data_IF_309493391761
#
_entry.id   IF_309493391761
#
_cell.length_a   1.000
_cell.length_b   1.000
_cell.length_c   1.000
_cell.angle_alpha   90.00
_cell.angle_beta   90.00
_cell.angle_gamma   90.00
#
_symmetry.space_group_name_H-M   'P 1'
#
loop_
_entity.id
_entity.type
_entity.pdbx_description
1 polymer ?
#
# COMPACT_ATOMS: atom_id res chain seq x y z
N UNK A 1 5.77 -2.14 -28.47
CA UNK A 1 5.12 -2.10 -27.08
C UNK A 1 5.83 -0.68 -25.97
N UNK A 2 5.44 0.51 -25.92
CA UNK A 2 5.60 0.97 -24.68
C UNK A 2 5.64 0.27 -23.75
N UNK A 3 6.40 0.04 -22.61
CA UNK A 3 6.19 -0.86 -21.34
C UNK A 3 5.99 0.06 -20.31
N UNK A 4 5.01 0.28 -19.86
CA UNK A 4 4.27 1.35 -18.74
C UNK A 4 5.06 0.83 -18.05
N UNK A 5 5.88 1.37 -17.01
CA UNK A 5 6.72 1.56 -15.56
C UNK A 5 5.87 1.45 -14.79
N UNK A 6 5.49 0.23 -14.34
CA UNK A 6 4.93 0.15 -12.82
C UNK A 6 5.71 -0.08 -11.39
N UNK A 7 5.21 0.05 -10.35
CA UNK A 7 5.58 0.49 -9.19
C UNK A 7 4.34 -0.57 -8.19
N UNK A 8 5.27 -0.83 -7.38
CA UNK A 8 4.86 -1.94 -6.36
C UNK A 8 4.77 -0.84 -4.69
N UNK A 9 3.52 -0.85 -4.05
CA UNK A 9 3.20 0.28 -3.01
C UNK A 9 3.34 -0.44 -2.09
N UNK A 10 3.72 -0.71 -0.62
CA UNK A 10 3.23 -0.90 0.38
C UNK A 10 2.45 -0.53 1.34
N UNK A 11 1.46 -0.92 1.61
CA UNK A 11 0.56 0.17 2.67
C UNK A 11 0.52 -0.99 3.80
N UNK A 12 0.66 -0.12 5.26
CA UNK A 12 0.67 -0.92 6.65
C UNK A 12 -0.04 -0.53 7.40
N UNK A 13 -0.68 -1.20 8.13
CA UNK A 13 -1.81 -0.86 8.82
C UNK A 13 -1.83 -0.89 10.79
N UNK A 14 -2.00 0.08 11.62
CA UNK A 14 -1.03 0.56 12.71
C UNK A 14 -1.71 -0.52 14.60
N UNK A 15 -3.03 -1.27 13.63
CA UNK A 15 -3.73 -1.90 14.95
C UNK A 15 -4.03 -3.34 14.10
N UNK A 16 -4.57 -4.43 14.71
CA UNK A 16 -5.75 -5.41 14.55
C UNK A 16 -6.88 -4.38 14.13
N UNK A 17 -6.75 -4.10 13.05
CA UNK A 17 -8.27 -3.53 12.64
C UNK A 17 -9.44 -4.74 11.50
N UNK A 18 -10.68 -3.93 11.04
CA UNK A 18 -11.53 -5.25 10.90
C UNK A 18 -10.91 -6.10 9.39
N UNK A 19 -11.86 -6.74 9.29
CA UNK A 19 -11.28 -7.46 8.17
C UNK A 19 -10.45 -7.05 6.94
N UNK A 20 -9.38 -7.10 6.45
CA UNK A 20 -8.47 -6.57 5.36
C UNK A 20 -9.65 -6.25 3.92
N UNK A 21 -10.68 -6.57 3.66
CA UNK A 21 -11.53 -6.55 2.66
C UNK A 21 -12.53 -5.32 2.85
N UNK A 22 -12.55 -4.84 3.85
CA UNK A 22 -13.54 -3.50 4.40
C UNK A 22 -12.40 -2.54 3.88
N UNK A 23 -11.11 -3.10 4.51
CA UNK A 23 -9.83 -2.16 4.58
C UNK A 23 -9.73 -1.55 3.36
N UNK A 24 -9.58 -2.95 2.57
CA UNK A 24 -9.20 -2.36 0.63
C UNK A 24 -9.87 -1.72 -0.27
N UNK A 25 -11.75 -1.97 0.45
CA UNK A 25 -12.64 -1.44 -0.43
C UNK A 25 -12.58 0.13 -0.13
N UNK A 26 -12.51 0.39 0.88
CA UNK A 26 -12.36 2.19 1.54
C UNK A 26 -10.61 2.51 0.98
N UNK A 27 -9.70 1.95 0.65
CA UNK A 27 -9.03 2.47 -0.21
C UNK A 27 -9.31 2.43 -1.54
N UNK A 28 -9.95 1.25 -2.03
CA UNK A 28 -9.77 1.13 -3.32
C UNK A 28 -11.04 2.66 -3.73
N UNK A 29 -12.01 3.13 -2.88
CA UNK A 29 -12.75 3.65 -3.18
C UNK A 29 -12.19 4.92 -3.17
N UNK A 30 -11.31 5.11 -2.27
CA UNK A 30 -10.02 6.69 -2.03
C UNK A 30 -9.38 7.04 -3.56
N UNK A 31 -8.82 5.33 -4.02
CA UNK A 31 -7.93 5.85 -5.06
C UNK A 31 -8.74 6.47 -6.36
N UNK A 32 -10.20 5.33 -6.35
CA UNK A 32 -10.76 5.31 -7.55
C UNK A 32 -11.58 7.22 -7.77
N UNK A 33 -11.84 7.84 -6.17
CA UNK A 33 -12.15 9.55 -6.19
C UNK A 33 -10.94 10.48 -6.73
N UNK A 34 -9.90 10.02 -6.18
CA UNK A 34 -8.53 10.70 -6.89
C UNK A 34 -8.33 10.33 -8.29
N UNK A 35 -9.10 9.79 -8.89
CA UNK A 35 -8.47 8.94 -10.23
C UNK A 35 -7.09 8.22 -10.15
N UNK A 36 -6.77 7.73 -9.25
CA UNK A 36 -5.64 6.67 -9.43
C UNK A 36 -6.01 5.41 -9.68
N UNK A 37 -5.33 5.01 -11.22
CA UNK A 37 -5.25 3.55 -10.81
C UNK A 37 -4.95 2.64 -10.91
N UNK A 38 -5.11 1.79 -9.15
CA UNK A 38 -4.19 0.78 -8.94
C UNK A 38 -4.94 -0.11 -8.82
N UNK A 39 -4.14 -1.58 -8.31
CA UNK A 39 -4.69 -2.81 -8.22
C UNK A 39 -4.13 -3.44 -7.21
N UNK A 40 -4.78 -4.17 -6.30
CA UNK A 40 -4.11 -5.23 -5.40
C UNK A 40 -3.42 -5.97 -5.77
N UNK A 41 -2.18 -6.64 -5.05
CA UNK A 41 -1.93 -7.74 -5.69
C UNK A 41 -1.49 -8.73 -4.71
N UNK A 42 -1.14 -8.17 -3.48
CA UNK A 42 -1.31 -9.20 -2.14
C UNK A 42 -1.64 -8.66 -1.15
N UNK A 43 -2.45 -9.40 -0.29
CA UNK A 43 -2.70 -9.08 1.39
C UNK A 43 -2.43 -9.89 2.02
N UNK A 44 -2.01 -9.14 3.42
CA UNK A 44 -1.95 -10.13 4.60
C UNK A 44 -2.79 -9.44 5.75
N UNK A 45 -2.68 -9.65 6.80
CA UNK A 45 -3.08 -9.44 7.92
C UNK A 45 -2.93 -7.87 8.14
N UNK A 46 -1.90 -7.73 7.59
CA UNK A 46 -1.30 -6.43 8.96
C UNK A 46 -0.58 -5.23 7.32
N UNK A 47 -0.89 -5.75 6.46
CA UNK A 47 -0.28 -4.99 5.30
C UNK A 47 -1.26 -5.48 3.83
N UNK A 48 -0.82 -4.16 3.27
CA UNK A 48 -1.54 -4.33 1.41
C UNK A 48 -0.32 -4.25 0.44
N UNK A 49 -0.47 -4.69 -0.47
CA UNK A 49 0.25 -4.55 -1.69
C UNK A 49 -0.38 -3.61 -3.00
N UNK A 50 -0.18 -2.44 -3.40
CA UNK A 50 -0.63 -2.25 -4.47
C UNK A 50 0.17 -2.09 -5.43
N UNK A 51 -0.18 -1.62 -7.17
CA UNK A 51 0.19 -1.74 -8.10
C UNK A 51 -0.37 -0.65 -9.03
N UNK A 52 0.57 -0.19 -9.38
CA UNK A 52 -0.14 1.48 -9.96
C UNK A 52 1.25 1.66 -10.89
N UNK A 53 0.75 2.83 -12.02
CA UNK A 53 1.58 3.42 -12.85
C UNK A 53 2.83 3.91 -11.88
N UNK A 54 3.83 4.07 -12.56
CA UNK A 54 5.18 4.86 -12.05
C UNK A 54 4.70 6.32 -11.93
N UNK A 55 3.87 7.26 -12.80
CA UNK A 55 3.54 8.50 -12.66
C UNK A 55 2.55 8.23 -11.93
N UNK A 56 1.73 8.04 -11.30
CA UNK A 56 0.78 7.87 -10.12
C UNK A 56 1.08 7.62 -9.20
N UNK A 57 1.97 7.48 -8.53
CA UNK A 57 3.37 7.05 -7.02
C UNK A 57 3.06 8.34 -6.22
N UNK A 58 3.27 9.15 -6.67
CA UNK A 58 2.82 10.82 -5.91
C UNK A 58 1.83 10.99 -5.50
N UNK A 59 0.63 11.07 -6.04
CA UNK A 59 -0.22 11.13 -6.17
C UNK A 59 -1.18 10.12 -5.09
N UNK A 60 -0.34 9.09 -5.56
CA UNK A 60 -0.86 7.82 -4.73
C UNK A 60 -0.61 8.23 -2.77
N UNK A 61 0.92 8.59 -2.57
CA UNK A 61 1.16 8.83 -1.64
C UNK A 61 0.63 9.84 -0.61
N UNK A 62 0.55 11.03 -1.42
CA UNK A 62 -0.10 12.08 -1.14
C UNK A 62 -1.95 11.46 -0.03
N UNK A 63 -1.90 10.28 -0.62
CA UNK A 63 -3.27 9.85 0.35
C UNK A 63 -3.42 9.27 1.96
N UNK A 64 -1.46 9.48 1.67
CA UNK A 64 -1.53 8.50 2.97
C UNK A 64 -0.81 9.88 3.87
N UNK A 65 -0.51 9.72 5.47
CA UNK A 65 -1.77 8.22 6.30
C UNK A 65 -2.96 8.61 6.50
N UNK A 66 -3.48 7.44 6.11
CA UNK A 66 -5.13 7.90 5.76
C UNK A 66 -5.38 7.15 7.62
N UNK A 67 -6.49 8.01 7.85
CA UNK A 67 -6.97 7.32 8.86
C UNK A 67 -8.49 6.76 9.09
N UNK A 68 -8.55 5.31 9.27
CA UNK A 68 -9.95 4.85 8.95
C UNK A 68 -11.06 4.87 9.87
N UNK A 69 -12.29 4.57 9.63
CA UNK A 69 -13.40 4.92 10.39
C UNK A 69 -12.90 4.49 11.72
N UNK A 70 -12.50 2.63 11.48
CA UNK A 70 -12.11 2.40 13.03
C UNK A 70 -10.78 2.64 14.02
N UNK A 71 -10.49 3.89 13.48
CA UNK A 71 -9.41 4.68 14.06
C UNK A 71 -7.71 3.79 13.60
N UNK A 72 -7.59 3.18 12.56
CA UNK A 72 -6.72 2.04 11.97
C UNK A 72 -5.95 3.16 10.77
N UNK A 73 -4.32 3.49 11.23
CA UNK A 73 -3.83 4.07 10.66
C UNK A 73 -3.11 3.14 9.74
N UNK A 74 -3.11 4.06 8.46
CA UNK A 74 -3.27 3.24 7.37
C UNK A 74 -1.48 3.98 6.91
N UNK A 75 -0.60 3.37 6.12
CA UNK A 75 0.68 4.71 6.22
C UNK A 75 1.73 3.70 5.01
N UNK A 76 2.16 4.43 3.89
CA UNK A 76 2.70 3.90 3.07
C UNK A 76 4.19 3.77 3.85
N UNK A 77 4.79 2.54 3.80
CA UNK A 77 5.80 1.67 4.26
C UNK A 77 7.32 1.55 2.95
N UNK A 78 6.51 1.53 1.58
CA UNK A 78 7.80 1.17 0.95
C UNK A 78 7.58 1.41 -0.69
N UNK A 79 7.53 1.82 -1.69
CA UNK A 79 7.47 1.78 -3.10
C UNK A 79 8.67 0.89 -3.64
N UNK A 80 8.29 0.22 -4.55
CA UNK A 80 9.58 -0.49 -5.36
C UNK A 80 9.02 -0.78 -7.02
N UNK A 81 10.34 -0.96 -7.97
CA UNK A 81 9.84 -1.55 -8.99
C UNK A 81 9.42 -2.80 -9.26
N UNK A 82 10.03 -3.91 -8.03
CA UNK A 82 9.60 -5.17 -8.21
C UNK A 82 9.38 -5.98 -6.80
N UNK A 83 8.36 -6.98 -6.68
CA UNK A 83 7.57 -7.08 -5.16
C UNK A 83 9.33 -7.68 -4.07
N UNK A 84 9.76 -8.69 -5.11
CA UNK A 84 11.29 -8.90 -4.21
C UNK A 84 11.98 -7.56 -3.31
N UNK A 85 12.46 -7.00 -3.89
CA UNK A 85 12.87 -5.87 -3.27
C UNK A 85 11.67 -5.31 -2.11
N UNK A 86 10.92 -4.87 -2.19
CA UNK A 86 9.29 -4.30 -1.68
C UNK A 86 9.68 -5.26 -0.31
N UNK A 87 9.26 -7.01 -0.86
CA UNK A 87 9.32 -7.44 0.41
C UNK A 87 10.82 -7.81 1.12
N UNK A 88 11.82 -7.86 0.64
CA UNK A 88 12.97 -7.44 1.10
C UNK A 88 12.95 -6.78 2.12
N UNK A 89 12.89 -5.02 2.01
CA UNK A 89 13.15 -4.00 2.45
C UNK A 89 11.91 -3.97 4.13
N UNK A 90 10.94 -4.47 3.94
CA UNK A 90 9.61 -4.47 4.98
C UNK A 90 10.09 -5.77 5.85
N UNK A 91 10.87 -7.02 5.00
CA UNK A 91 11.31 -7.57 6.09
C UNK A 91 12.39 -7.50 7.00
N UNK A 92 13.13 -6.62 6.11
CA UNK A 92 14.49 -6.01 7.14
C UNK A 92 13.74 -4.51 8.21
N UNK A 93 12.72 -4.26 7.97
CA UNK A 93 12.32 -3.53 8.96
C UNK A 93 11.50 -3.93 9.94
N UNK A 94 10.35 -5.23 9.96
CA UNK A 94 10.41 -5.72 10.99
C UNK A 94 11.77 -6.08 11.77
N UNK A 95 12.67 -7.06 11.09
CA UNK A 95 13.43 -7.01 12.15
C UNK A 95 14.35 -6.75 13.23
N UNK A 96 14.18 -4.83 12.43
CA UNK A 96 14.88 -3.99 13.52
C UNK A 96 13.83 -3.08 14.16
N UNK A 97 12.97 -4.12 14.44
CA UNK A 97 11.65 -3.36 15.37
C UNK A 97 12.01 -4.79 16.84
N UNK A 98 12.29 -6.13 16.29
CA UNK A 98 12.62 -7.03 17.15
C UNK A 98 13.77 -7.06 18.13
N UNK A 99 15.00 -6.10 18.13
CA UNK A 99 16.15 -5.76 18.27
C UNK A 99 16.34 -4.74 19.68
#
# INVERSE_FOLDING_TARGET
MKRFRKRYILLSFSSPSPPIQEQSKHIDELLRSNRIRASIVQCGPSFLIYRCSHRLVDDFRKLFPLTMPDNARVTVKGVSGTLKRLRDSHIQTDRKHLS
#
